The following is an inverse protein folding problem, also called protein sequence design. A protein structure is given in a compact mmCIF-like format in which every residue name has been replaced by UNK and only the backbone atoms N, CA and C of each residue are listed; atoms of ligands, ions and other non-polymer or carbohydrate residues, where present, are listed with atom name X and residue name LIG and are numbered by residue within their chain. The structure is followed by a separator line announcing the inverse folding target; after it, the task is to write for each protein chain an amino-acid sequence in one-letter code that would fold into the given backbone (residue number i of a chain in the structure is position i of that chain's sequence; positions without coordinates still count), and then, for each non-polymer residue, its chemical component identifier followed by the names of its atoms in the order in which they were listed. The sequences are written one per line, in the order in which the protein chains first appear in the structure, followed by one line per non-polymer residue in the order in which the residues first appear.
data_IF_601589283889
#
_entry.id   IF_601589283889
#
_cell.length_a   1.000
_cell.length_b   1.000
_cell.length_c   1.000
_cell.angle_alpha   90.00
_cell.angle_beta   90.00
_cell.angle_gamma   90.00
#
_symmetry.space_group_name_H-M   'P 1'
#
loop_
_entity.id
_entity.type
_entity.pdbx_description
1 polymer ?
#
# COMPACT_ATOMS: atom_id res chain seq x y z
N UNK A 1 4.14 17.38 18.88
CA UNK A 1 3.80 16.58 17.25
C UNK A 1 3.97 15.63 17.48
N UNK A 2 3.08 14.04 17.52
CA UNK A 2 3.73 12.96 17.52
C UNK A 2 4.63 12.70 16.27
N UNK A 3 5.44 12.04 16.60
CA UNK A 3 6.86 11.53 15.61
C UNK A 3 5.92 11.34 13.74
N UNK A 4 6.56 10.92 12.86
CA UNK A 4 6.05 10.47 11.77
C UNK A 4 6.28 9.19 12.02
N UNK A 5 4.92 8.35 11.57
CA UNK A 5 5.68 6.61 11.65
C UNK A 5 4.83 6.31 10.40
N UNK A 6 5.16 4.84 9.67
CA UNK A 6 4.46 3.96 9.06
C UNK A 6 4.68 2.64 9.21
N UNK A 7 3.46 2.01 8.58
CA UNK A 7 3.06 0.76 8.97
C UNK A 7 2.68 -0.19 7.89
N UNK A 8 3.36 -1.46 8.44
CA UNK A 8 3.85 -2.54 7.39
C UNK A 8 2.85 -3.84 7.81
N UNK A 9 2.18 -3.67 6.77
CA UNK A 9 1.36 -5.37 7.00
C UNK A 9 2.47 -6.32 6.69
N UNK A 10 2.22 -7.17 7.86
CA UNK A 10 3.43 -8.11 7.41
C UNK A 10 2.89 -9.81 7.29
N UNK A 11 1.57 -10.12 7.83
CA UNK A 11 0.63 -11.55 7.92
C UNK A 11 -0.34 -11.28 7.82
N UNK A 12 -1.17 -12.16 7.06
CA UNK A 12 -2.49 -12.63 7.70
C UNK A 12 -2.39 -14.21 8.25
N UNK A 13 -3.38 -14.69 8.60
CA UNK A 13 -3.57 -15.46 8.77
C UNK A 13 -5.21 -16.45 9.21
N UNK A 14 -5.44 -17.19 8.69
CA UNK A 14 -6.65 -17.77 8.85
C UNK A 14 -6.46 -19.27 7.60
N UNK A 15 -7.91 -19.05 7.86
CA UNK A 15 -8.75 -20.82 6.60
C UNK A 15 -10.04 -20.38 6.11
N UNK A 16 -9.96 -21.47 4.61
CA UNK A 16 -11.19 -20.98 4.29
C UNK A 16 -11.61 -20.24 3.40
N UNK A 17 -10.83 -18.83 3.18
CA UNK A 17 -10.56 -17.31 2.56
C UNK A 17 -10.96 -16.59 3.76
N UNK A 18 -10.61 -17.11 4.89
CA UNK A 18 -11.27 -15.79 6.18
C UNK A 18 -9.71 -15.64 6.61
N UNK A 19 -9.60 -14.31 6.89
CA UNK A 19 -9.03 -13.90 7.10
C UNK A 19 -8.74 -13.62 9.22
N UNK A 20 -8.50 -14.46 10.10
CA UNK A 20 -9.21 -14.82 11.17
C UNK A 20 -7.94 -13.26 12.15
N UNK A 21 -6.79 -13.05 11.70
CA UNK A 21 -5.79 -12.42 12.33
C UNK A 21 -5.58 -11.58 11.13
N UNK A 22 -4.95 -10.29 11.20
CA UNK A 22 -4.04 -9.62 10.24
C UNK A 22 -2.88 -9.27 11.91
N UNK A 23 -1.47 -9.45 10.87
CA UNK A 23 -0.44 -8.49 11.52
C UNK A 23 0.16 -7.18 10.62
N UNK A 24 0.20 -6.34 11.29
CA UNK A 24 0.58 -5.03 11.57
C UNK A 24 1.84 -4.44 12.50
N UNK A 25 3.10 -4.11 11.52
CA UNK A 25 4.24 -3.37 12.98
C UNK A 25 4.38 -1.83 11.87
N UNK A 26 4.01 -0.90 13.34
CA UNK A 26 4.26 0.30 13.31
C UNK A 26 5.80 0.55 13.76
N UNK A 27 6.73 1.52 12.77
CA UNK A 27 7.96 2.44 12.90
C UNK A 27 7.64 3.70 13.07
N UNK A 28 8.19 3.86 14.11
CA UNK A 28 8.51 5.51 13.98
C UNK A 28 9.65 5.91 13.09
N UNK A 29 9.44 7.22 12.23
CA UNK A 29 10.08 7.72 11.19
C UNK A 29 11.81 7.92 11.97
N UNK A 30 11.87 8.03 13.30
CA UNK A 30 12.79 8.58 14.82
C UNK A 30 12.89 7.54 14.93
N UNK A 31 13.15 6.36 14.74
CA UNK A 31 13.82 4.76 15.22
C UNK A 31 15.53 4.38 14.63
N UNK A 32 16.30 3.86 15.79
CA UNK A 32 17.15 3.68 14.97
C UNK A 32 17.44 2.74 13.76
N UNK A 33 16.69 1.77 13.43
CA UNK A 33 16.62 1.38 12.23
C UNK A 33 16.85 2.02 10.89
N UNK A 34 17.30 1.67 10.12
CA UNK A 34 17.79 2.49 8.64
C UNK A 34 16.64 1.25 8.00
N UNK A 35 15.66 1.83 7.06
CA UNK A 35 15.26 2.05 5.94
C UNK A 35 15.45 2.33 4.73
N UNK A 36 15.44 0.92 3.40
CA UNK A 36 15.73 2.03 2.35
C UNK A 36 15.47 1.51 1.31
N UNK A 37 14.32 2.68 0.48
CA UNK A 37 13.58 2.06 -0.78
C UNK A 37 13.99 0.85 -1.80
N UNK A 38 14.09 -0.22 -1.84
CA UNK A 38 14.43 -1.21 -2.97
C UNK A 38 13.83 -1.04 -4.28
N UNK A 39 12.61 -0.32 -4.31
CA UNK A 39 11.79 -0.14 -5.75
C UNK A 39 10.83 0.44 -5.03
N UNK A 40 10.58 1.55 -6.57
CA UNK A 40 9.21 2.79 -6.85
C UNK A 40 8.38 2.12 -8.02
N UNK A 41 7.02 1.85 -7.78
CA UNK A 41 6.21 1.52 -8.76
C UNK A 41 6.35 2.03 -10.09
N UNK A 42 6.28 1.21 -11.21
CA UNK A 42 6.29 2.07 -12.21
C UNK A 42 5.29 3.17 -12.44
N UNK A 43 4.88 4.29 -13.38
CA UNK A 43 4.51 4.98 -14.35
C UNK A 43 3.17 3.50 -14.85
N UNK A 44 1.98 4.19 -14.78
CA UNK A 44 1.13 3.39 -15.21
C UNK A 44 0.52 1.85 -14.02
N UNK A 45 1.52 1.63 -12.94
CA UNK A 45 1.32 0.83 -12.15
C UNK A 45 -0.08 1.32 -11.18
N UNK A 46 -0.21 0.17 -10.87
CA UNK A 46 -2.13 1.26 -10.02
C UNK A 46 -1.81 0.65 -8.59
N UNK A 47 -2.19 1.31 -7.55
CA UNK A 47 -2.10 1.33 -6.18
C UNK A 47 -3.83 1.18 -5.73
N UNK A 48 -3.76 -0.34 -5.21
CA UNK A 48 -5.06 -0.57 -4.51
C UNK A 48 -5.38 -0.35 -3.17
N UNK A 49 -6.01 0.27 -2.24
CA UNK A 49 -6.04 1.11 -1.23
C UNK A 49 -7.13 0.59 -0.58
N UNK A 50 -7.36 -0.25 0.51
CA UNK A 50 -8.40 -0.77 0.94
C UNK A 50 -9.55 0.31 1.23
N UNK A 51 -9.51 1.23 1.27
CA UNK A 51 -10.47 2.10 1.85
C UNK A 51 -9.92 3.45 1.14
N UNK A 52 -10.80 4.70 1.12
CA UNK A 52 -10.71 6.11 0.70
C UNK A 52 -9.96 6.99 2.32
N UNK A 53 -8.79 7.62 2.29
CA UNK A 53 -8.72 8.63 3.41
C UNK A 53 -7.13 8.26 3.85
N UNK A 54 -6.19 9.23 4.89
CA UNK A 54 -5.22 9.13 4.93
C UNK A 54 -5.05 7.81 5.89
N UNK A 55 -5.85 6.97 6.30
CA UNK A 55 -5.70 5.55 6.79
C UNK A 55 -5.52 4.18 5.99
N UNK A 56 -5.50 4.71 4.90
CA UNK A 56 -5.98 3.87 3.64
C UNK A 56 -4.63 2.68 4.10
N UNK A 57 -4.54 1.50 3.46
CA UNK A 57 -3.62 0.10 3.85
C UNK A 57 -3.68 -0.19 1.81
N UNK A 58 -2.37 0.05 1.54
CA UNK A 58 -2.11 -0.57 0.52
C UNK A 58 -2.18 -2.05 0.53
N UNK A 59 -3.19 -2.92 -0.32
CA UNK A 59 -3.32 -4.30 -0.45
C UNK A 59 -3.07 -4.90 -1.53
N UNK A 60 -2.73 -4.34 -2.60
CA UNK A 60 -2.66 -4.58 -3.61
C UNK A 60 -1.70 -3.66 -4.23
N UNK A 61 -0.29 -3.90 -5.44
CA UNK A 61 -0.33 -3.22 -6.34
C UNK A 61 0.07 -3.84 -7.98
N UNK A 62 -0.83 -3.43 -8.63
CA UNK A 62 -0.79 -3.81 -9.57
C UNK A 62 0.07 -3.60 -10.92
N UNK A 63 0.29 -3.81 -11.87
CA UNK A 63 0.74 -3.18 -13.29
C UNK A 63 0.09 -2.86 -13.75
N UNK A 64 -1.29 -2.55 -14.18
CA UNK A 64 -2.09 -1.74 -14.75
C UNK A 64 -3.74 -1.59 -14.21
N UNK A 65 -4.40 -0.65 -14.70
CA UNK A 65 -5.68 -1.00 -14.16
C UNK A 65 -6.37 -2.16 -14.40
N UNK A 66 -6.04 -2.62 -15.78
CA UNK A 66 -6.81 -4.39 -15.67
C UNK A 66 -6.43 -5.03 -14.72
N UNK A 67 -5.28 -5.17 -14.55
CA UNK A 67 -4.80 -5.76 -13.41
C UNK A 67 -5.22 -5.75 -12.23
N UNK A 68 -5.44 -4.30 -11.94
CA UNK A 68 -6.37 -4.13 -10.25
C UNK A 68 -7.54 -4.53 -10.36
N UNK A 69 -8.12 -4.46 -11.88
CA UNK A 69 -9.67 -5.00 -11.68
C UNK A 69 -10.07 -6.41 -11.87
N UNK A 70 -9.52 -7.37 -12.41
CA UNK A 70 -9.04 -8.82 -12.44
C UNK A 70 -8.75 -9.05 -11.03
N UNK A 71 -7.69 -8.21 -10.12
CA UNK A 71 -7.84 -8.79 -8.95
C UNK A 71 -8.88 -8.81 -7.71
N UNK A 72 -9.45 -7.50 -8.32
CA UNK A 72 -11.14 -6.96 -7.26
C UNK A 72 -11.58 -8.18 -7.31
N UNK A 73 -11.83 -8.54 -8.43
CA UNK A 73 -13.11 -9.32 -8.76
C UNK A 73 -12.85 -10.66 -7.44
N UNK A 74 -11.60 -11.08 -7.45
CA UNK A 74 -11.08 -12.17 -6.23
C UNK A 74 -10.93 -11.92 -5.08
N UNK A 75 -11.41 -10.77 -4.47
CA UNK A 75 -10.75 -10.00 -3.57
C UNK A 75 -12.15 -8.58 -3.06
N UNK A 76 -12.79 -9.45 -2.06
CA UNK A 76 -13.81 -8.63 -1.49
C UNK A 76 -13.52 -7.47 -0.93
N UNK A 77 -13.24 -6.25 -1.10
CA UNK A 77 -12.84 -5.02 -0.68
C UNK A 77 -13.97 -4.31 -0.82
N UNK A 78 -14.53 -3.62 0.08
CA UNK A 78 -15.95 -3.25 -0.35
C UNK A 78 -16.06 -1.79 -1.12
N UNK A 79 -15.14 -1.06 -0.41
CA UNK A 79 -15.02 0.68 -1.40
C UNK A 79 -13.55 0.60 -1.68
N UNK A 80 -13.20 -0.18 -2.44
CA UNK A 80 -11.57 -0.09 -2.99
C UNK A 80 -10.95 1.15 -3.53
N UNK A 81 -10.23 1.88 -3.39
CA UNK A 81 -9.38 2.95 -4.12
C UNK A 81 -8.43 2.23 -5.17
N UNK A 82 -8.58 2.58 -6.32
CA UNK A 82 -7.43 2.49 -7.15
C UNK A 82 -6.46 4.06 -7.51
N UNK A 83 -5.38 3.73 -7.04
CA UNK A 83 -4.81 5.30 -7.69
C UNK A 83 -3.63 4.98 -8.33
N UNK A 84 -3.58 5.81 -9.74
CA UNK A 84 -2.93 5.43 -10.93
C UNK A 84 -1.39 5.86 -10.21
N UNK A 85 -0.19 5.28 -10.86
CA UNK A 85 1.20 5.96 -10.04
C UNK A 85 1.18 6.84 -11.62
N UNK A 86 0.98 7.91 -11.56
CA UNK A 86 1.63 9.13 -12.70
C UNK A 86 2.88 9.49 -12.83
N UNK A 87 3.26 10.09 -13.73
CA UNK A 87 5.03 10.56 -14.12
C UNK A 87 4.68 12.16 -12.86
N UNK A 88 3.66 12.74 -12.45
CA UNK A 88 3.96 13.83 -11.30
C UNK A 88 4.31 13.81 -9.64
N UNK A 89 3.85 12.43 -9.56
CA UNK A 89 3.72 12.00 -8.51
C UNK A 89 5.38 11.45 -8.27
N UNK A 90 5.98 10.65 -9.50
CA UNK A 90 7.60 10.17 -9.47
C UNK A 90 8.30 11.32 -9.03
N UNK A 91 7.82 12.62 -10.01
CA UNK A 91 8.91 13.62 -9.92
C UNK A 91 8.43 14.92 -8.13
N UNK A 92 7.99 14.91 -7.86
CA UNK A 92 7.39 14.95 -6.84
C UNK A 92 8.88 14.42 -5.14
N UNK A 93 8.63 12.92 -5.41
CA UNK A 93 9.02 12.04 -4.60
C UNK A 93 10.79 12.27 -4.97
N UNK A 94 11.12 12.66 -5.96
CA UNK A 94 12.67 12.67 -5.83
C UNK A 94 13.11 14.62 -4.88
N UNK A 95 12.00 15.25 -4.85
CA UNK A 95 12.66 16.89 -4.08
C UNK A 95 12.31 16.60 -3.13
N UNK A 96 11.80 15.23 -2.15
CA UNK A 96 11.97 15.15 -0.90
C UNK A 96 12.39 14.22 0.13
N UNK A 97 13.41 13.59 -1.01
CA UNK A 97 14.70 12.50 -0.57
C UNK A 97 15.62 12.66 -0.26
#
# INVERSE_FOLDING_TARGET
SLPASFTLHEADYGSGGVIAIRVHRTFSADSRLRFTVLERPAIGAVRVLDRPGEDAELVHLASDCADAEEWLTRHGYPNPVLDEVTADQIAADHVEG
#
